data_IF_293978729699
#
_entry.id   IF_293978729699
#
_cell.length_a   1.000
_cell.length_b   1.000
_cell.length_c   1.000
_cell.angle_alpha   90.00
_cell.angle_beta   90.00
_cell.angle_gamma   90.00
#
_symmetry.space_group_name_H-M   'P 1'
#
loop_
_entity.id
_entity.type
_entity.pdbx_description
1 polymer ?
#
# COMPACT_ATOMS: atom_id res chain seq x y z
N UNK A 1 -12.32 -64.96 32.53
CA UNK A 1 -11.23 -64.31 31.21
C UNK A 1 -11.76 -63.04 30.61
N UNK A 2 -13.33 -63.19 30.08
CA UNK A 2 -13.81 -62.21 29.31
C UNK A 2 -14.01 -60.99 29.02
N UNK A 3 -13.94 -60.44 30.93
CA UNK A 3 -13.68 -59.22 31.50
C UNK A 3 -12.79 -57.98 31.37
N UNK A 4 -11.46 -59.04 31.35
CA UNK A 4 -10.41 -58.22 31.45
C UNK A 4 -10.09 -57.69 29.93
N UNK A 5 -10.19 -58.64 29.00
CA UNK A 5 -10.31 -58.73 27.67
C UNK A 5 -11.18 -57.26 27.17
N UNK A 6 -12.42 -57.24 27.81
CA UNK A 6 -13.32 -56.26 27.62
C UNK A 6 -12.86 -54.87 27.89
N UNK A 7 -11.96 -54.79 29.19
CA UNK A 7 -11.77 -53.39 29.51
C UNK A 7 -10.18 -53.25 28.65
N UNK A 8 -9.25 -54.08 28.09
CA UNK A 8 -8.50 -53.50 27.49
C UNK A 8 -8.71 -53.15 26.50
N UNK A 9 -10.29 -53.49 25.38
CA UNK A 9 -10.29 -52.89 24.56
C UNK A 9 -10.79 -51.44 24.75
N UNK A 10 -11.69 -51.19 26.35
CA UNK A 10 -11.79 -50.10 26.40
C UNK A 10 -10.70 -49.08 26.24
N UNK A 11 -9.69 -49.18 26.84
CA UNK A 11 -8.63 -48.64 27.04
C UNK A 11 -7.90 -48.16 25.85
N UNK A 12 -7.89 -48.84 25.15
CA UNK A 12 -7.77 -48.99 23.60
C UNK A 12 -8.47 -47.76 23.30
N UNK A 13 -9.39 -47.58 22.72
CA UNK A 13 -10.15 -47.17 22.06
C UNK A 13 -9.82 -45.31 23.02
N UNK A 14 -10.12 -45.57 24.32
CA UNK A 14 -9.90 -44.09 24.57
C UNK A 14 -8.07 -43.66 24.00
N UNK A 15 -7.55 -44.17 23.50
CA UNK A 15 -5.86 -43.88 23.15
C UNK A 15 -5.92 -43.25 21.62
N UNK A 16 -7.20 -43.77 21.12
CA UNK A 16 -7.16 -43.00 20.12
C UNK A 16 -7.86 -42.28 19.49
N UNK A 17 -8.75 -41.81 20.40
CA UNK A 17 -9.59 -40.55 20.26
C UNK A 17 -9.03 -38.44 20.70
N UNK A 18 -7.87 -38.88 20.89
CA UNK A 18 -7.36 -37.93 20.75
C UNK A 18 -6.27 -37.50 19.97
N UNK A 19 -6.89 -37.49 18.44
CA UNK A 19 -6.45 -36.52 17.49
C UNK A 19 -6.50 -35.01 17.68
N UNK A 20 -5.27 -34.45 18.42
CA UNK A 20 -4.69 -32.73 18.73
C UNK A 20 -5.44 -32.47 17.32
N UNK A 21 -6.52 -31.82 17.43
CA UNK A 21 -6.86 -30.71 16.40
C UNK A 21 -5.77 -30.02 15.99
N UNK A 22 -5.40 -30.58 15.12
CA UNK A 22 -4.10 -29.36 15.09
C UNK A 22 -4.37 -28.46 13.97
N UNK A 23 -4.79 -26.87 14.13
CA UNK A 23 -5.25 -26.21 13.06
C UNK A 23 -3.73 -24.74 12.81
N UNK A 24 -4.04 -24.75 11.64
CA UNK A 24 -2.96 -23.78 10.59
C UNK A 24 -2.99 -22.42 11.50
N UNK A 25 -2.12 -21.56 11.57
CA UNK A 25 -2.04 -20.07 11.74
C UNK A 25 -1.36 -19.36 10.92
N UNK A 26 -2.21 -18.36 10.54
CA UNK A 26 -1.30 -17.20 9.70
C UNK A 26 -1.05 -16.07 10.17
N UNK A 27 0.01 -15.58 10.28
CA UNK A 27 0.84 -14.21 10.10
C UNK A 27 0.93 -13.56 9.37
N UNK A 28 0.34 -12.18 9.44
CA UNK A 28 0.14 -11.38 8.32
C UNK A 28 0.86 -9.68 8.76
N UNK A 29 1.70 -9.67 8.35
CA UNK A 29 3.07 -8.99 8.64
C UNK A 29 2.47 -7.63 7.56
N UNK A 30 2.42 -6.42 7.90
CA UNK A 30 2.07 -5.22 7.49
C UNK A 30 3.73 -4.54 7.25
N UNK A 31 3.96 -4.19 6.04
CA UNK A 31 5.27 -3.57 5.45
C UNK A 31 5.12 -2.41 4.85
N UNK A 32 6.08 -1.88 4.84
CA UNK A 32 6.38 -0.42 3.40
C UNK A 32 7.48 -0.97 2.41
N UNK A 33 6.82 -0.75 1.28
CA UNK A 33 8.09 -0.83 0.02
C UNK A 33 8.91 0.26 0.55
N UNK A 34 7.97 1.72 0.86
CA UNK A 34 9.00 2.89 1.20
C UNK A 34 9.29 2.94 2.62
N UNK A 35 10.40 3.16 2.81
CA UNK A 35 10.90 3.77 4.62
C UNK A 35 10.44 4.81 4.92
N UNK A 36 10.24 6.02 4.36
CA UNK A 36 9.77 6.66 4.75
C UNK A 36 7.73 6.99 5.22
N UNK A 37 7.05 5.52 4.70
CA UNK A 37 5.51 5.31 4.75
C UNK A 37 5.90 4.06 6.08
N UNK A 38 6.03 4.54 7.12
CA UNK A 38 6.38 3.55 8.71
C UNK A 38 4.57 4.18 9.59
N UNK A 39 4.08 4.59 9.25
CA UNK A 39 2.77 5.02 9.96
C UNK A 39 2.01 4.42 10.11
N UNK A 40 1.39 3.29 10.70
CA UNK A 40 0.39 2.47 10.59
C UNK A 40 -0.63 2.78 11.23
N UNK A 41 -0.77 4.00 11.77
CA UNK A 41 -1.26 4.94 12.38
C UNK A 41 -3.01 4.63 11.50
N UNK A 42 -2.23 4.72 9.87
CA UNK A 42 -2.41 5.71 8.39
C UNK A 42 -3.55 4.08 8.39
N UNK A 43 -3.70 3.01 8.37
CA UNK A 43 -3.91 1.70 7.95
C UNK A 43 -5.15 1.88 8.47
N UNK A 44 -6.66 1.79 8.04
CA UNK A 44 -8.04 1.43 8.69
C UNK A 44 -8.60 0.77 8.99
N UNK A 45 -8.14 -0.33 8.04
CA UNK A 45 -8.63 -2.00 8.54
C UNK A 45 -8.00 -3.25 7.40
N UNK A 46 -7.98 -4.18 7.87
CA UNK A 46 -7.91 -5.32 7.46
C UNK A 46 -9.22 -6.26 7.45
N UNK A 47 -9.59 -7.38 6.10
CA UNK A 47 -10.86 -8.15 6.29
C UNK A 47 -10.39 -9.42 6.00
N UNK A 48 -10.18 -10.42 6.41
CA UNK A 48 -9.70 -11.76 6.37
C UNK A 48 -11.28 -12.49 5.51
N UNK A 49 -11.61 -13.27 4.67
CA UNK A 49 -12.44 -13.94 4.21
C UNK A 49 -12.14 -15.53 3.78
N UNK A 50 -12.95 -15.89 4.00
CA UNK A 50 -13.04 -17.53 4.01
C UNK A 50 -14.32 -17.73 3.58
N UNK A 51 -14.53 -18.47 1.79
CA UNK A 51 -15.48 -18.76 1.58
C UNK A 51 -16.50 -18.01 0.87
N UNK A 52 -16.03 -16.82 0.85
CA UNK A 52 -17.11 -15.19 0.59
C UNK A 52 -17.47 -15.01 1.61
N UNK A 53 -16.90 -15.51 3.10
CA UNK A 53 -17.56 -14.96 4.38
C UNK A 53 -16.33 -14.23 5.35
N UNK A 54 -16.68 -13.25 5.93
CA UNK A 54 -16.06 -12.34 6.45
C UNK A 54 -15.58 -13.33 7.80
N UNK A 55 -14.43 -13.77 8.33
CA UNK A 55 -14.32 -14.51 9.39
C UNK A 55 -12.99 -13.96 10.13
N UNK A 56 -12.53 -13.04 9.58
CA UNK A 56 -11.93 -11.58 11.01
C UNK A 56 -12.26 -10.55 10.43
N UNK A 57 -11.76 -9.47 11.18
CA UNK A 57 -11.65 -7.60 10.95
C UNK A 57 -10.89 -7.68 11.64
N UNK A 58 -9.91 -6.33 11.66
CA UNK A 58 -8.92 -5.66 12.77
C UNK A 58 -9.25 -4.06 12.13
N UNK A 59 -8.25 -3.96 12.92
CA UNK A 59 -8.46 -2.24 12.40
C UNK A 59 -10.41 -1.26 12.55
N UNK A 60 -10.65 -1.84 13.06
CA UNK A 60 -12.73 -1.27 13.42
C UNK A 60 -12.25 0.01 14.30
N UNK A 61 -13.43 0.96 13.96
CA UNK A 61 -13.73 1.80 14.99
C UNK A 61 -13.80 2.05 16.31
N UNK A 62 -13.65 1.07 16.56
CA UNK A 62 -12.94 1.04 18.22
C UNK A 62 -11.71 0.75 18.59
N UNK A 63 -11.07 0.69 17.47
CA UNK A 63 -9.87 -0.16 17.62
C UNK A 63 -9.21 0.21 16.40
N UNK A 64 -9.11 1.92 15.88
CA UNK A 64 -8.17 2.31 14.78
C UNK A 64 -6.97 2.10 14.55
N UNK A 65 -6.55 1.31 15.43
CA UNK A 65 -4.54 0.97 15.39
C UNK A 65 -4.25 -0.35 14.77
N UNK A 66 -3.79 -0.30 13.84
CA UNK A 66 -3.48 -2.06 13.91
C UNK A 66 -2.27 -2.01 13.84
N UNK A 67 -1.79 -3.63 14.57
CA UNK A 67 -0.45 -3.49 14.64
C UNK A 67 0.11 -4.23 13.61
N UNK A 68 1.62 -4.12 13.83
CA UNK A 68 2.75 -4.34 12.58
C UNK A 68 2.62 -6.44 12.38
N UNK A 69 1.96 -6.70 13.72
CA UNK A 69 1.92 -8.01 12.82
C UNK A 69 0.29 -8.39 13.11
N UNK A 70 -0.21 -9.27 12.57
CA UNK A 70 -2.01 -10.19 12.70
C UNK A 70 -1.62 -11.00 13.11
N UNK A 71 -1.65 -12.27 13.91
CA UNK A 71 -1.89 -13.31 13.76
C UNK A 71 -3.63 -13.60 14.12
N UNK A 72 -3.74 -14.69 13.28
CA UNK A 72 -5.12 -15.97 12.70
C UNK A 72 -4.84 -16.81 13.39
N UNK A 73 -5.16 -17.21 14.64
CA UNK A 73 -5.23 -19.13 14.83
C UNK A 73 -6.00 -19.73 14.76
N UNK A 74 -6.39 -21.26 14.79
CA UNK A 74 -7.40 -21.87 14.48
C UNK A 74 -7.99 -22.08 13.49
N UNK A 75 -6.81 -22.12 12.59
CA UNK A 75 -7.75 -22.05 10.66
C UNK A 75 -7.85 -23.76 10.31
N UNK A 76 -8.92 -23.53 10.13
CA UNK A 76 -9.07 -24.83 9.07
C UNK A 76 -8.62 -24.63 7.54
N UNK A 77 -7.97 -25.91 7.40
CA UNK A 77 -7.48 -25.84 5.55
C UNK A 77 -8.66 -24.84 4.62
N UNK A 78 -8.55 -24.23 3.48
CA UNK A 78 -9.08 -23.70 2.35
C UNK A 78 -8.36 -22.39 1.74
N UNK A 79 -8.66 -21.77 1.22
CA UNK A 79 -8.81 -20.35 0.73
C UNK A 79 -8.84 -19.05 1.60
N UNK A 80 -8.01 -18.39 1.90
CA UNK A 80 -8.14 -17.00 2.87
C UNK A 80 -7.99 -16.16 1.88
N UNK A 81 -8.68 -15.09 2.13
CA UNK A 81 -8.42 -13.68 0.93
C UNK A 81 -8.39 -12.65 2.08
N UNK A 82 -7.01 -11.79 2.65
CA UNK A 82 -6.71 -10.87 3.04
C UNK A 82 -6.99 -9.61 1.97
N UNK A 83 -7.91 -9.04 2.45
CA UNK A 83 -8.39 -7.78 2.25
C UNK A 83 -7.76 -5.89 2.56
N UNK A 84 -7.48 -5.39 2.15
CA UNK A 84 -7.14 -3.97 2.71
C UNK A 84 -6.92 -3.37 1.72
N UNK A 85 -6.84 -1.97 2.24
CA UNK A 85 -6.64 -0.46 1.52
C UNK A 85 -5.65 0.15 2.16
N UNK A 86 -4.83 0.53 0.80
CA UNK A 86 -3.53 0.75 1.03
C UNK A 86 -3.57 2.45 1.13
N UNK A 87 -2.26 3.10 1.11
CA UNK A 87 -2.53 4.91 1.67
C UNK A 87 -3.10 4.96 0.46
N UNK A 88 -3.55 5.11 -0.72
CA UNK A 88 -4.02 5.71 -1.71
C UNK A 88 -5.75 4.94 -1.16
N UNK A 89 -5.86 4.60 -0.45
CA UNK A 89 -7.48 3.86 -0.77
C UNK A 89 -8.05 3.15 -1.98
N UNK A 90 -6.75 2.44 -1.91
CA UNK A 90 -6.84 1.43 -2.93
C UNK A 90 -7.37 0.26 -2.56
N UNK A 91 -8.72 -0.65 -2.92
CA UNK A 91 -8.95 -1.96 -2.20
C UNK A 91 -7.80 -3.03 -2.84
N UNK A 92 -7.20 -3.84 -2.04
CA UNK A 92 -6.01 -4.59 -2.25
C UNK A 92 -6.51 -6.05 -1.80
N UNK A 93 -6.38 -7.47 -2.45
CA UNK A 93 -6.23 -8.42 -2.00
C UNK A 93 -5.13 -8.92 -1.96
N UNK A 94 -4.92 -10.29 -1.20
CA UNK A 94 -4.03 -11.57 -0.93
C UNK A 94 -4.93 -12.36 -0.48
N UNK A 95 -4.01 -13.84 -1.53
CA UNK A 95 -4.84 -15.33 -1.07
C UNK A 95 -3.87 -15.51 -0.31
N UNK A 96 -4.27 -17.00 0.42
CA UNK A 96 -3.14 -17.72 1.16
C UNK A 96 -4.20 -18.95 0.83
N UNK A 97 -3.46 -20.00 0.49
CA UNK A 97 -3.66 -21.29 0.33
C UNK A 97 -3.35 -22.25 2.02
N UNK A 98 -4.09 -22.71 2.97
CA UNK A 98 -4.11 -23.26 4.07
C UNK A 98 -4.02 -25.05 3.57
N UNK A 99 -3.56 -25.84 3.43
CA UNK A 99 -3.44 -27.51 3.34
C UNK A 99 -2.80 -28.62 4.36
N UNK A 100 -2.00 -27.41 4.75
CA UNK A 100 -1.43 -28.15 5.97
C UNK A 100 -1.59 -27.25 7.43
N UNK A 101 -1.55 -28.14 8.88
CA UNK A 101 -1.74 -27.94 9.88
C UNK A 101 -0.14 -27.08 10.23
N UNK A 102 -0.12 -26.18 9.83
CA UNK A 102 1.03 -25.30 9.96
C UNK A 102 1.33 -23.52 10.01
N UNK A 103 2.23 -22.90 10.26
CA UNK A 103 2.40 -21.66 10.46
C UNK A 103 2.74 -21.07 9.14
N UNK A 104 1.92 -20.05 8.67
CA UNK A 104 1.65 -19.26 7.30
C UNK A 104 1.99 -17.90 7.76
N UNK A 105 3.27 -17.61 6.82
CA UNK A 105 3.93 -15.98 7.08
C UNK A 105 3.07 -14.98 6.13
N UNK A 106 2.60 -14.08 5.75
CA UNK A 106 2.11 -13.20 4.88
C UNK A 106 2.09 -11.82 4.64
N UNK A 107 3.18 -11.50 3.54
CA UNK A 107 3.31 -9.69 4.13
C UNK A 107 2.24 -8.85 3.11
N UNK A 108 1.90 -8.18 3.68
CA UNK A 108 1.68 -7.18 2.66
C UNK A 108 1.62 -5.67 3.09
N UNK A 109 1.55 -4.67 1.66
CA UNK A 109 2.67 -3.66 1.61
C UNK A 109 1.55 -2.87 1.25
N UNK A 110 1.49 -1.69 2.46
CA UNK A 110 0.20 -0.63 2.84
C UNK A 110 0.54 0.38 1.44
N UNK A 111 1.64 0.50 1.22
CA UNK A 111 2.18 1.86 0.19
C UNK A 111 2.48 1.48 -1.15
N UNK A 112 1.72 -0.23 -1.47
CA UNK A 112 2.02 -0.85 -2.81
C UNK A 112 0.55 -0.10 -3.53
N UNK A 113 1.09 0.36 -4.22
CA UNK A 113 0.28 0.65 -5.50
C UNK A 113 0.38 -0.06 -7.04
N UNK A 114 -0.52 -0.74 -7.51
CA UNK A 114 -0.47 -1.47 -9.03
C UNK A 114 -1.05 -0.59 -10.15
N UNK A 115 0.32 0.31 -10.41
CA UNK A 115 0.36 1.78 -11.26
C UNK A 115 0.83 0.97 -13.08
N UNK A 116 0.99 -0.18 -13.20
CA UNK A 116 1.95 -0.85 -14.05
C UNK A 116 1.28 -0.46 -15.33
N UNK A 117 -0.67 -0.96 -15.43
CA UNK A 117 -1.07 0.37 -16.60
C UNK A 117 -1.79 1.09 -16.77
N UNK A 118 -0.53 1.92 -15.77
CA UNK A 118 -0.92 3.37 -16.08
C UNK A 118 0.04 3.91 -17.01
N UNK A 119 1.39 3.82 -16.64
CA UNK A 119 3.01 3.45 -16.79
C UNK A 119 3.09 4.29 -18.56
N UNK A 120 2.27 4.04 -19.64
CA UNK A 120 1.98 3.92 -20.65
C UNK A 120 1.33 5.37 -21.33
N UNK A 121 -0.15 5.53 -19.91
CA UNK A 121 -0.43 7.35 -20.06
C UNK A 121 0.32 8.24 -19.37
N UNK A 122 1.53 7.99 -18.82
CA UNK A 122 2.52 8.88 -18.01
C UNK A 122 2.89 9.95 -19.01
N UNK A 123 2.40 11.11 -18.83
CA UNK A 123 3.76 12.15 -19.67
C UNK A 123 4.33 12.38 -19.67
N UNK A 124 5.29 12.10 -18.43
CA UNK A 124 6.96 12.07 -17.96
C UNK A 124 7.30 10.58 -18.68
N UNK A 125 6.96 9.81 -18.92
CA UNK A 125 7.26 8.67 -19.73
C UNK A 125 7.48 8.80 -21.08
N UNK A 126 6.50 9.33 -21.49
CA UNK A 126 6.23 9.42 -22.90
C UNK A 126 6.55 11.05 -23.51
N UNK A 127 7.78 11.88 -22.27
CA UNK A 127 8.29 13.06 -22.91
C UNK A 127 8.94 12.77 -23.66
N UNK A 128 8.62 13.98 -25.34
CA UNK A 128 9.31 14.31 -26.42
C UNK A 128 10.46 15.20 -26.10
N UNK A 129 11.41 14.88 -26.95
CA UNK A 129 12.93 15.84 -26.95
C UNK A 129 12.23 16.88 -26.82
N UNK A 130 12.89 17.75 -26.07
CA UNK A 130 12.88 19.63 -25.65
C UNK A 130 11.45 19.70 -25.41
N UNK A 131 11.30 18.82 -25.02
CA UNK A 131 9.84 19.12 -24.48
C UNK A 131 9.95 19.09 -22.92
N UNK A 132 8.21 19.26 -22.42
CA UNK A 132 8.84 19.43 -20.71
C UNK A 132 7.18 18.78 -20.10
N UNK A 133 7.27 18.20 -19.10
CA UNK A 133 5.98 18.36 -17.81
C UNK A 133 6.21 19.30 -16.83
N UNK A 134 5.18 19.66 -16.17
CA UNK A 134 5.35 20.70 -15.19
C UNK A 134 4.21 20.16 -13.84
N UNK A 135 4.78 19.87 -13.13
CA UNK A 135 3.77 19.67 -11.88
C UNK A 135 3.56 20.94 -10.91
N UNK A 136 2.11 21.15 -10.63
CA UNK A 136 1.84 21.84 -9.24
C UNK A 136 1.40 21.54 -8.46
N UNK A 137 2.19 21.62 -7.13
CA UNK A 137 1.42 21.32 -5.74
C UNK A 137 0.96 22.63 -4.97
N UNK A 138 -0.42 21.96 -4.63
CA UNK A 138 -0.69 22.80 -3.24
C UNK A 138 -1.21 22.22 -2.55
N UNK A 139 -1.23 22.46 -1.28
CA UNK A 139 -1.70 22.13 -0.33
C UNK A 139 -1.92 22.96 0.97
N UNK A 140 -3.54 22.63 1.29
CA UNK A 140 -4.24 23.11 1.87
C UNK A 140 -4.98 22.49 3.16
N UNK A 141 -4.49 23.38 4.25
CA UNK A 141 -5.08 22.45 5.18
C UNK A 141 -5.61 23.82 6.43
N UNK A 142 -6.11 23.17 7.49
CA UNK A 142 -6.64 24.41 8.79
C UNK A 142 -5.77 25.35 9.42
N UNK A 143 -4.46 24.46 9.70
CA UNK A 143 -2.93 25.60 9.65
C UNK A 143 -1.99 25.62 9.13
N UNK A 144 -1.75 25.31 7.76
CA UNK A 144 -1.19 25.43 6.61
C UNK A 144 -1.15 25.62 5.44
N UNK A 145 -0.27 26.30 4.55
CA UNK A 145 -0.79 25.94 3.27
C UNK A 145 0.35 26.17 2.28
N UNK A 146 0.97 25.34 1.49
CA UNK A 146 2.11 25.30 0.62
C UNK A 146 1.55 25.09 -0.75
N UNK A 147 2.81 25.67 -1.52
CA UNK A 147 3.06 25.95 -2.81
C UNK A 147 4.08 25.63 -3.52
N UNK A 148 4.21 24.32 -4.36
CA UNK A 148 5.21 23.71 -4.85
C UNK A 148 5.21 23.53 -6.26
N UNK A 149 6.30 23.42 -6.87
CA UNK A 149 6.60 22.85 -8.57
C UNK A 149 7.74 21.93 -9.05
N UNK A 150 7.61 21.32 -9.98
CA UNK A 150 8.89 20.51 -10.15
C UNK A 150 8.60 20.38 -12.14
N UNK A 151 9.46 20.86 -12.68
CA UNK A 151 9.75 21.17 -14.08
C UNK A 151 10.48 19.80 -14.46
N UNK A 152 10.17 19.01 -15.08
CA UNK A 152 11.12 17.77 -16.20
C UNK A 152 11.07 17.55 -17.24
N UNK A 153 12.29 18.00 -17.69
CA UNK A 153 12.42 18.07 -19.67
C UNK A 153 13.55 17.13 -19.66
N UNK A 154 13.36 16.84 -21.03
CA UNK A 154 14.40 16.09 -21.85
C UNK A 154 15.28 16.38 -23.04
N UNK A 155 16.12 16.49 -22.73
CA UNK A 155 17.66 16.67 -24.04
C UNK A 155 18.06 15.19 -24.17
N UNK A 156 18.27 14.52 -25.01
CA UNK A 156 18.66 13.67 -26.05
C UNK A 156 18.02 12.53 -24.94
N UNK A 157 19.08 11.43 -24.43
CA UNK A 157 18.68 10.81 -23.54
C UNK A 157 18.46 11.19 -22.05
N UNK A 158 18.93 11.77 -21.66
CA UNK A 158 18.75 12.89 -20.51
C UNK A 158 17.71 13.25 -19.88
N UNK A 159 17.50 13.09 -18.43
CA UNK A 159 16.26 13.28 -18.12
C UNK A 159 16.62 14.63 -16.88
N UNK A 160 16.01 15.72 -16.83
CA UNK A 160 16.68 17.10 -16.28
C UNK A 160 15.15 17.58 -14.92
N UNK A 161 15.41 17.51 -13.91
CA UNK A 161 14.05 17.92 -13.29
C UNK A 161 14.75 19.58 -12.47
N UNK A 162 13.93 20.70 -12.74
CA UNK A 162 14.31 21.69 -12.43
C UNK A 162 13.26 21.70 -10.72
N UNK A 163 13.61 22.91 -10.44
CA UNK A 163 13.08 23.13 -9.04
C UNK A 163 13.61 24.93 -8.24
N UNK A 164 12.93 25.68 -8.18
CA UNK A 164 13.26 27.25 -7.58
C UNK A 164 14.25 27.31 -8.16
N UNK A 165 14.21 27.50 -9.99
CA UNK A 165 15.71 27.97 -10.86
C UNK A 165 16.91 27.45 -10.69
N UNK A 166 16.98 25.71 -10.21
CA UNK A 166 18.00 25.22 -10.20
C UNK A 166 17.30 23.86 -10.75
N UNK A 167 18.65 23.27 -12.14
CA UNK A 167 18.38 22.14 -12.83
C UNK A 167 19.70 21.17 -12.52
N UNK A 168 19.18 19.44 -12.58
CA UNK A 168 20.07 19.11 -12.92
C UNK A 168 19.43 17.74 -13.36
N UNK A 169 20.13 16.68 -13.87
CA UNK A 169 20.22 15.45 -14.57
C UNK A 169 19.21 14.78 -13.26
N UNK A 170 18.89 14.00 -13.48
CA UNK A 170 17.44 12.96 -12.76
C UNK A 170 18.34 11.71 -13.28
N UNK A 171 18.42 10.59 -12.39
CA UNK A 171 18.81 9.30 -12.07
C UNK A 171 17.66 8.19 -12.79
N UNK A 172 17.97 6.71 -13.00
CA UNK A 172 17.16 5.92 -13.70
C UNK A 172 16.01 6.07 -11.93
N UNK A 173 16.50 5.71 -10.65
CA UNK A 173 15.88 5.75 -9.15
C UNK A 173 14.88 6.87 -9.57
N UNK A 174 15.68 7.80 -9.75
CA UNK A 174 14.34 9.37 -9.35
C UNK A 174 13.56 9.61 -10.43
N UNK A 175 14.25 9.22 -11.80
CA UNK A 175 13.20 9.12 -13.11
C UNK A 175 11.61 8.18 -12.97
N UNK A 176 12.12 6.90 -12.33
CA UNK A 176 10.95 6.14 -12.32
C UNK A 176 10.35 6.60 -10.83
N UNK A 177 10.50 7.35 -9.96
CA UNK A 177 9.96 7.84 -9.02
C UNK A 177 9.28 9.10 -9.10
N UNK A 178 9.51 9.45 -10.06
CA UNK A 178 8.81 10.99 -10.46
C UNK A 178 7.31 10.29 -11.64
N UNK A 179 7.51 9.19 -12.30
CA UNK A 179 6.57 8.42 -13.19
C UNK A 179 5.33 7.56 -12.20
N UNK A 180 6.20 7.17 -11.06
CA UNK A 180 5.10 6.58 -10.01
C UNK A 180 4.19 7.40 -9.05
N UNK A 181 5.14 9.05 -8.84
CA UNK A 181 3.74 9.19 -8.27
C UNK A 181 2.80 9.93 -9.75
N UNK A 182 3.15 10.09 -10.49
CA UNK A 182 2.38 10.72 -11.51
C UNK A 182 1.27 9.53 -11.84
N UNK A 183 1.36 8.47 -11.88
CA UNK A 183 0.46 7.00 -11.97
C UNK A 183 -0.61 6.48 -10.48
N UNK A 184 0.60 7.10 -9.54
CA UNK A 184 -0.48 7.35 -8.19
C UNK A 184 -1.67 8.02 -7.83
N UNK A 185 -1.18 9.16 -8.46
CA UNK A 185 -2.25 10.60 -8.85
C UNK A 185 -3.64 9.60 -9.35
N UNK A 186 -3.59 9.11 -10.84
CA UNK A 186 -4.70 8.71 -11.23
C UNK A 186 -5.09 7.65 -10.62
N UNK A 187 -4.64 6.97 -9.39
CA UNK A 187 -5.12 5.83 -8.27
C UNK A 187 -5.88 6.47 -7.30
N UNK A 188 -5.53 7.76 -6.86
CA UNK A 188 -6.25 7.64 -5.44
C UNK A 188 -7.51 8.63 -5.65
N UNK A 189 -7.99 7.68 -4.22
CA UNK A 189 -9.47 7.70 -4.36
C UNK A 189 -10.02 8.53 -3.14
N UNK A 190 -10.68 8.99 -2.96
CA UNK A 190 -11.61 10.12 -2.60
C UNK A 190 -11.53 9.69 -1.00
N UNK A 191 -10.73 10.52 0.22
CA UNK A 191 -10.26 10.49 1.61
C UNK A 191 -11.36 11.15 2.09
N UNK A 192 -11.96 12.35 1.96
CA UNK A 192 -12.19 13.08 3.29
C UNK A 192 -11.69 13.65 4.75
N UNK A 193 -10.35 14.14 4.66
CA UNK A 193 -9.58 14.15 5.41
C UNK A 193 -10.28 16.26 5.16
N UNK A 194 -9.54 16.95 6.08
CA UNK A 194 -9.72 18.13 6.52
C UNK A 194 -8.83 19.12 5.40
N UNK A 195 -7.22 18.02 5.57
CA UNK A 195 -6.43 18.76 4.46
C UNK A 195 -6.65 18.13 3.03
N UNK A 196 -6.71 19.02 1.96
CA UNK A 196 -6.28 18.85 0.83
C UNK A 196 -5.30 19.15 0.08
N UNK A 197 -4.64 17.99 -0.75
CA UNK A 197 -3.86 18.52 -1.41
C UNK A 197 -3.96 18.53 -2.88
N UNK A 198 -3.59 19.28 -4.15
CA UNK A 198 -4.56 19.49 -5.17
C UNK A 198 -2.90 19.28 -6.02
N UNK A 199 -3.40 18.60 -6.99
CA UNK A 199 -2.14 18.67 -8.20
C UNK A 199 -2.40 18.71 -9.36
N UNK A 200 -1.27 19.64 -9.93
CA UNK A 200 -2.04 19.87 -11.81
C UNK A 200 -0.87 19.43 -12.36
N UNK A 201 -0.80 18.30 -13.52
CA UNK A 201 0.29 17.87 -13.92
C UNK A 201 0.15 18.37 -15.51
N UNK A 202 1.15 19.25 -16.26
CA UNK A 202 0.74 19.67 -17.57
C UNK A 202 1.70 19.16 -18.54
N UNK A 203 1.64 18.97 -19.66
CA UNK A 203 2.47 18.41 -20.90
C UNK A 203 1.50 19.24 -22.37
N UNK A 204 2.52 20.16 -22.54
CA UNK A 204 2.27 21.41 -23.69
C UNK A 204 0.63 21.47 -23.48
N UNK A 205 -0.19 21.37 -24.14
CA UNK A 205 -1.76 21.82 -24.35
C UNK A 205 -2.62 21.07 -23.39
N UNK A 206 -1.98 19.63 -22.87
CA UNK A 206 -2.88 18.89 -22.37
C UNK A 206 -2.17 18.98 -20.53
N UNK A 207 -3.75 18.59 -19.85
CA UNK A 207 -3.42 18.91 -18.34
C UNK A 207 -4.06 17.89 -17.66
N UNK A 208 -3.53 17.19 -16.44
CA UNK A 208 -4.50 16.39 -15.55
C UNK A 208 -4.42 16.85 -14.20
N UNK A 209 -5.72 17.08 -13.32
CA UNK A 209 -6.18 17.73 -12.11
C UNK A 209 -6.28 16.40 -11.37
N UNK A 210 -5.59 16.58 -10.00
CA UNK A 210 -6.28 15.69 -9.21
C UNK A 210 -5.98 16.02 -7.35
N UNK A 211 -6.75 15.10 -6.56
CA UNK A 211 -6.81 15.63 -5.37
C UNK A 211 -6.39 14.75 -4.43
N UNK A 212 -6.03 14.90 -3.71
CA UNK A 212 -5.63 14.07 -2.53
C UNK A 212 -6.57 14.34 -0.99
N UNK A 213 -7.00 14.00 -0.69
CA UNK A 213 -8.30 14.15 0.59
C UNK A 213 -7.37 12.56 1.61
N UNK A 214 -6.29 11.63 1.39
CA UNK A 214 -6.75 10.31 2.04
C UNK A 214 -6.04 10.98 3.12
N UNK A 215 -5.22 11.75 3.79
CA UNK A 215 -4.45 12.14 5.07
C UNK A 215 -3.53 10.81 5.10
N UNK A 216 -3.19 10.52 3.87
CA UNK A 216 -2.53 8.80 4.68
C UNK A 216 -1.64 8.96 3.27
N UNK A 217 -1.41 9.58 2.32
CA UNK A 217 -0.36 9.31 1.24
C UNK A 217 0.77 10.76 1.16
N UNK A 218 1.71 10.04 0.91
CA UNK A 218 2.52 11.22 1.42
C UNK A 218 3.59 11.86 0.12
N UNK A 219 2.99 11.26 -1.20
CA UNK A 219 3.60 11.25 -2.46
C UNK A 219 4.54 12.15 -2.46
N UNK A 220 4.25 13.32 -2.72
CA UNK A 220 4.74 14.67 -3.26
C UNK A 220 5.80 14.73 -1.99
N UNK A 221 5.86 14.63 -0.63
CA UNK A 221 6.71 15.09 -0.12
C UNK A 221 7.88 14.04 0.08
N UNK A 222 8.04 12.94 -0.32
CA UNK A 222 8.38 11.30 -0.21
C UNK A 222 9.28 11.51 -1.79
N UNK A 223 8.87 12.36 -2.20
CA UNK A 223 9.67 12.45 -4.00
C UNK A 223 10.49 13.48 -3.76
N UNK A 224 10.33 14.72 -3.19
CA UNK A 224 11.15 15.91 -2.47
C UNK A 224 12.12 15.29 -2.22
N UNK A 225 11.60 14.61 -0.77
CA UNK A 225 12.99 13.57 -0.38
C UNK A 225 13.98 13.13 -1.03
N UNK A 226 13.23 12.02 -1.73
CA UNK A 226 14.18 11.42 -3.05
C UNK A 226 14.89 12.27 -4.20
N UNK A 227 14.33 13.29 -4.32
CA UNK A 227 14.87 14.70 -4.98
C UNK A 227 15.68 15.40 -4.13
N UNK A 228 15.78 15.06 -3.01
CA UNK A 228 16.94 15.98 -2.32
C UNK A 228 16.70 17.64 -2.35
N UNK A 229 15.20 17.65 -2.59
CA UNK A 229 14.71 19.50 -2.80
C UNK A 229 14.09 19.32 -1.62
N UNK A 230 14.38 20.99 -1.72
CA UNK A 230 14.18 21.65 0.18
C UNK A 230 12.41 21.52 -0.76
N UNK A 231 11.51 21.87 0.29
CA UNK A 231 10.45 22.18 0.58
C UNK A 231 10.43 24.02 0.35
N UNK A 232 9.70 24.58 -0.45
CA UNK A 232 9.78 26.34 -0.19
C UNK A 232 8.72 26.51 1.23
N UNK A 233 9.24 27.17 1.91
CA UNK A 233 8.75 27.71 2.74
C UNK A 233 7.94 29.05 2.28
N UNK A 234 6.79 28.72 2.71
CA UNK A 234 5.54 30.02 2.50
C UNK A 234 5.35 30.92 3.69
#
# INVERSE_FOLDING_TARGET
MKFKTALLLLILIIFVSCKKDSFASIKIKIEFENKLNQDLSKIYGIQVYKDGKIVKKFGAFEKPYIQKEITLDSLANGSYKIVYENLINQTLQKTVQIEENKFYEVSIFADYSDYRTLISKSFVRNLEENHKVEFYFESVGCFHSAKESLIISKKGKKYYVESNGKSRNLNRKELDAIIKLECELDLIKYGGCTTSDHYIVKSGNEQKEFYDETCKWNGWNNLLKLLNLKKTKV
#
